data_IF_084533331295
#
_entry.id   IF_084533331295
#
_cell.length_a   1.000
_cell.length_b   1.000
_cell.length_c   1.000
_cell.angle_alpha   90.00
_cell.angle_beta   90.00
_cell.angle_gamma   90.00
#
_symmetry.space_group_name_H-M   'P 1'
#
loop_
_entity.id
_entity.type
_entity.pdbx_description
1 polymer ?
#
# COMPACT_ATOMS: atom_id res chain seq x y z
N UNK A 1 -13.85 -50.84 2.24
CA UNK A 1 -13.06 -50.32 1.37
C UNK A 1 -13.13 -48.92 1.99
N UNK A 2 -12.74 -48.39 3.15
CA UNK A 2 -12.37 -47.26 3.74
C UNK A 2 -11.76 -46.11 2.85
N UNK A 3 -12.01 -45.03 2.32
CA UNK A 3 -11.25 -43.92 1.39
C UNK A 3 -10.89 -42.98 2.69
N UNK A 4 -9.75 -43.00 2.89
CA UNK A 4 -8.84 -41.58 4.02
C UNK A 4 -8.64 -40.75 3.13
N UNK A 5 -9.53 -39.12 2.92
CA UNK A 5 -9.21 -38.51 2.21
C UNK A 5 -8.15 -37.56 3.06
N UNK A 6 -6.88 -37.67 2.74
CA UNK A 6 -5.82 -36.41 3.30
C UNK A 6 -6.00 -35.08 2.76
N UNK A 7 -6.82 -34.30 4.02
CA UNK A 7 -6.28 -32.82 3.76
C UNK A 7 -5.25 -32.57 3.92
N UNK A 8 -4.60 -31.84 2.42
CA UNK A 8 -3.14 -31.14 2.20
C UNK A 8 -3.27 -30.04 2.44
N UNK A 9 -3.22 -28.98 4.02
CA UNK A 9 -2.87 -28.17 4.10
C UNK A 9 -1.55 -27.55 3.66
N UNK A 10 -1.69 -26.66 2.60
CA UNK A 10 -0.68 -26.36 1.84
C UNK A 10 -0.12 -24.85 2.94
N UNK A 11 0.89 -25.19 3.61
CA UNK A 11 1.27 -24.44 4.21
C UNK A 11 2.14 -23.78 3.19
N UNK A 12 1.76 -22.07 3.25
CA UNK A 12 2.59 -21.49 2.50
C UNK A 12 4.06 -20.78 3.01
N UNK A 13 4.81 -21.67 2.41
CA UNK A 13 6.33 -21.02 3.44
C UNK A 13 6.77 -19.43 3.20
N UNK A 14 6.79 -18.84 3.97
CA UNK A 14 7.23 -17.34 3.91
C UNK A 14 8.94 -17.67 3.12
N UNK A 15 9.67 -16.83 2.24
CA UNK A 15 10.26 -16.50 1.88
C UNK A 15 11.54 -16.71 2.58
N UNK A 16 12.44 -17.41 2.45
CA UNK A 16 13.66 -17.47 3.12
C UNK A 16 14.32 -16.34 3.64
N UNK A 17 14.07 -15.40 3.60
CA UNK A 17 14.57 -13.91 3.98
C UNK A 17 13.55 -13.45 4.74
N UNK A 18 12.11 -13.24 5.33
CA UNK A 18 11.24 -12.41 5.28
C UNK A 18 11.67 -12.27 7.19
N UNK A 19 11.83 -11.32 7.49
CA UNK A 19 12.03 -11.02 8.99
C UNK A 19 10.87 -10.21 9.68
N UNK A 20 9.80 -10.48 10.77
CA UNK A 20 8.65 -10.18 11.75
C UNK A 20 9.87 -8.98 12.26
N UNK A 21 9.60 -7.56 11.82
CA UNK A 21 10.63 -6.34 12.29
C UNK A 21 9.57 -5.87 13.15
N UNK A 22 8.08 -6.06 13.38
CA UNK A 22 7.32 -5.29 14.43
C UNK A 22 5.85 -6.17 14.65
N UNK A 23 5.40 -5.99 15.78
CA UNK A 23 4.24 -6.39 16.19
C UNK A 23 3.85 -5.54 17.50
N UNK A 24 2.81 -4.81 17.55
CA UNK A 24 2.47 -3.71 18.21
C UNK A 24 0.58 -3.22 17.82
N UNK A 25 0.01 -3.34 18.79
CA UNK A 25 -1.62 -2.87 18.29
C UNK A 25 -2.25 -3.51 17.14
N UNK A 26 -2.18 -4.73 17.11
CA UNK A 26 -2.49 -5.63 16.20
C UNK A 26 -1.99 -5.50 14.61
N UNK A 27 -1.35 -4.74 14.78
CA UNK A 27 -0.11 -4.32 13.49
C UNK A 27 1.04 -5.29 13.31
N UNK A 28 1.22 -5.96 12.34
CA UNK A 28 2.35 -6.71 12.10
C UNK A 28 2.92 -6.21 11.05
N UNK A 29 4.36 -5.91 11.31
CA UNK A 29 5.14 -5.72 9.91
C UNK A 29 6.92 -6.80 9.49
N UNK A 30 6.77 -7.36 8.67
CA UNK A 30 7.66 -7.75 8.10
C UNK A 30 8.26 -7.18 6.96
N UNK A 31 9.84 -7.14 6.78
CA UNK A 31 10.71 -6.66 5.93
C UNK A 31 11.39 -7.89 5.40
N UNK A 32 11.65 -8.03 3.93
CA UNK A 32 12.47 -9.08 3.28
C UNK A 32 13.07 -8.21 2.44
N UNK A 33 14.44 -9.26 1.86
CA UNK A 33 15.06 -8.56 0.32
C UNK A 33 15.38 -9.68 -0.30
N UNK A 34 14.45 -9.56 -1.82
CA UNK A 34 14.41 -10.60 -2.99
C UNK A 34 15.95 -10.38 -3.62
N UNK A 35 16.36 -11.72 -4.01
CA UNK A 35 17.31 -11.64 -4.87
C UNK A 35 17.49 -10.69 -5.94
N UNK A 36 16.23 -10.48 -6.46
CA UNK A 36 15.95 -9.77 -7.66
C UNK A 36 16.21 -7.70 -7.32
N UNK A 37 15.79 -7.65 -6.03
CA UNK A 37 16.11 -6.19 -5.81
C UNK A 37 17.13 -6.17 -4.01
N UNK A 38 18.06 -4.89 -4.23
CA UNK A 38 18.77 -4.98 -3.09
C UNK A 38 17.91 -3.77 -2.18
N UNK A 39 16.94 -3.33 -2.37
CA UNK A 39 16.30 -2.63 -2.06
C UNK A 39 15.07 -3.28 -0.55
N UNK A 40 15.51 -3.12 0.63
CA UNK A 40 14.77 -3.35 1.75
C UNK A 40 12.66 -4.03 1.43
N UNK A 41 12.16 -4.74 1.06
CA UNK A 41 10.65 -4.72 1.30
C UNK A 41 9.97 -4.93 2.50
N UNK A 42 9.06 -4.21 2.42
CA UNK A 42 7.77 -4.29 4.03
C UNK A 42 6.56 -4.89 3.34
N UNK A 43 6.27 -5.62 4.10
CA UNK A 43 4.56 -6.61 4.00
C UNK A 43 4.20 -5.68 5.72
N UNK A 44 3.04 -5.46 5.68
CA UNK A 44 2.15 -5.38 7.15
C UNK A 44 1.03 -5.19 6.75
N UNK A 45 0.28 -6.16 7.70
CA UNK A 45 -1.10 -6.15 7.93
C UNK A 45 -1.94 -6.03 9.54
N UNK A 46 -2.58 -6.02 9.49
CA UNK A 46 -4.22 -5.44 10.76
C UNK A 46 -5.57 -5.95 9.82
N UNK A 47 -6.27 -5.96 10.55
CA UNK A 47 -7.92 -5.69 10.94
C UNK A 47 -8.59 -4.95 11.25
N UNK A 48 -9.49 -4.56 10.67
CA UNK A 48 -10.31 -3.46 11.14
C UNK A 48 -11.49 -3.37 10.92
N UNK A 49 -12.76 -3.07 12.30
CA UNK A 49 -14.37 -3.08 12.48
C UNK A 49 -14.90 -2.32 11.42
N UNK A 50 -14.55 -2.84 10.10
CA UNK A 50 -15.66 -1.71 9.39
C UNK A 50 -15.87 -2.70 8.17
N UNK A 51 -16.80 -2.06 7.50
CA UNK A 51 -16.69 -2.54 5.83
C UNK A 51 -15.70 -2.78 5.21
N UNK A 52 -15.26 -3.67 4.32
CA UNK A 52 -14.53 -3.93 3.32
C UNK A 52 -14.52 -2.69 2.29
N UNK A 53 -15.51 -2.11 2.11
CA UNK A 53 -15.62 -0.67 1.29
C UNK A 53 -15.42 0.54 1.51
N UNK A 54 -15.58 0.59 2.77
CA UNK A 54 -14.91 1.59 3.51
C UNK A 54 -13.26 1.78 3.68
N UNK A 55 -12.68 0.57 3.55
CA UNK A 55 -11.64 0.64 4.15
C UNK A 55 -11.23 0.64 2.53
N UNK A 56 -11.78 0.15 1.61
CA UNK A 56 -11.19 0.30 0.27
C UNK A 56 -11.33 1.98 -0.52
N UNK A 57 -12.66 2.36 0.01
CA UNK A 57 -12.50 3.75 -0.58
C UNK A 57 -11.79 4.83 0.22
N UNK A 58 -10.96 4.78 1.35
CA UNK A 58 -10.06 5.65 1.79
C UNK A 58 -8.76 5.36 1.05
N UNK A 59 -8.41 4.16 0.18
CA UNK A 59 -7.14 4.24 -0.36
C UNK A 59 -7.71 4.61 -1.37
N UNK A 60 -9.21 4.65 -2.22
CA UNK A 60 -9.23 4.96 -3.29
C UNK A 60 -9.43 6.62 -3.38
N UNK A 61 -9.28 7.16 -2.40
CA UNK A 61 -9.58 8.64 -2.14
C UNK A 61 -7.96 9.43 -1.76
N UNK A 62 -7.20 9.99 -3.20
CA UNK A 62 -6.01 10.29 -3.50
C UNK A 62 -6.20 11.48 -3.13
N UNK A 63 -7.12 12.44 -3.60
CA UNK A 63 -7.11 13.94 -3.06
C UNK A 63 -7.08 13.87 -1.34
N UNK A 64 -7.91 13.47 -0.56
CA UNK A 64 -7.10 13.10 0.62
C UNK A 64 -5.76 12.53 1.46
N UNK A 65 -5.17 11.74 0.31
CA UNK A 65 -3.96 11.19 1.13
C UNK A 65 -3.08 12.03 1.67
N UNK A 66 -2.65 12.91 1.53
CA UNK A 66 -2.10 13.80 2.35
C UNK A 66 -2.66 14.17 4.01
N UNK A 67 -3.76 14.17 3.79
CA UNK A 67 -4.29 14.24 5.34
C UNK A 67 -3.90 13.14 6.15
N UNK A 68 -3.55 11.83 5.79
CA UNK A 68 -3.23 10.49 6.70
C UNK A 68 -1.94 9.69 6.37
N UNK A 69 -2.08 9.91 4.77
CA UNK A 69 -0.16 8.91 4.68
C UNK A 69 0.74 9.48 5.40
N UNK A 70 1.65 8.98 6.00
CA UNK A 70 2.47 9.60 6.66
C UNK A 70 3.45 9.90 5.02
N UNK A 71 4.30 11.69 5.55
CA UNK A 71 4.97 11.90 4.59
C UNK A 71 4.85 12.30 3.13
N UNK A 72 3.43 12.25 3.21
CA UNK A 72 2.89 12.17 2.10
C UNK A 72 2.56 13.92 1.83
N UNK A 73 2.98 14.30 1.11
CA UNK A 73 3.00 16.31 0.70
C UNK A 73 2.26 16.84 -0.04
N UNK A 74 1.60 15.73 -1.39
CA UNK A 74 0.53 15.84 -1.95
C UNK A 74 0.14 14.84 -3.06
N UNK A 75 -0.76 14.69 -3.27
CA UNK A 75 -1.11 13.31 -4.75
C UNK A 75 -2.74 13.74 -5.20
N UNK A 76 -1.97 13.88 -6.52
CA UNK A 76 -3.52 14.41 -7.69
C UNK A 76 -3.30 12.77 -8.56
N UNK A 77 -4.60 12.62 -8.88
CA UNK A 77 -5.14 11.92 -9.92
C UNK A 77 -4.50 12.62 -11.63
N UNK A 78 -3.98 12.08 -12.11
CA UNK A 78 -3.50 12.51 -13.21
C UNK A 78 -4.36 12.44 -15.21
N UNK A 79 -4.71 10.43 -14.66
CA UNK A 79 -5.88 10.28 -15.62
C UNK A 79 -6.68 8.87 -14.68
N UNK A 80 -7.65 8.52 -15.34
CA UNK A 80 -8.47 7.66 -14.58
C UNK A 80 -9.40 6.92 -15.52
N UNK A 81 -9.24 5.28 -15.87
CA UNK A 81 -10.41 4.58 -16.91
C UNK A 81 -11.30 3.45 -15.63
N UNK A 82 -12.40 4.29 -15.40
CA UNK A 82 -12.89 3.39 -14.28
C UNK A 82 -13.47 1.94 -14.48
N UNK A 83 -13.75 2.02 -16.24
CA UNK A 83 -14.47 0.40 -17.01
C UNK A 83 -13.32 -0.22 -16.80
N UNK A 84 -11.95 0.32 -17.14
CA UNK A 84 -10.09 -0.74 -16.67
C UNK A 84 -10.48 -1.05 -15.41
N UNK A 85 -10.91 -0.12 -14.56
CA UNK A 85 -10.18 -0.44 -12.70
C UNK A 85 -8.63 0.03 -13.23
N UNK A 86 -7.74 1.32 -13.97
CA UNK A 86 -7.19 1.87 -13.93
C UNK A 86 -7.03 3.26 -13.65
N UNK A 87 -5.39 4.14 -13.07
CA UNK A 87 -5.34 5.64 -12.83
C UNK A 87 -3.74 5.62 -12.74
N UNK A 88 -3.40 6.59 -13.16
CA UNK A 88 -2.47 7.18 -13.18
C UNK A 88 -2.70 8.63 -12.11
N UNK A 89 -1.29 8.13 -11.27
CA UNK A 89 -1.54 9.43 -10.49
C UNK A 89 -0.01 9.98 -9.83
N UNK A 90 0.02 10.95 -9.58
CA UNK A 90 1.26 11.73 -9.17
C UNK A 90 1.08 12.02 -7.73
N UNK A 91 2.47 11.43 -6.70
CA UNK A 91 2.09 11.83 -5.68
C UNK A 91 3.89 12.27 -5.31
N UNK A 92 3.49 13.11 -4.06
CA UNK A 92 4.94 13.95 -3.74
C UNK A 92 5.14 13.58 -2.16
N UNK A 93 6.25 13.10 -2.08
CA UNK A 93 6.52 12.52 -0.70
C UNK A 93 7.74 13.54 -0.16
N UNK A 94 7.04 14.56 1.28
CA UNK A 94 7.73 14.97 1.63
C UNK A 94 8.87 14.74 2.97
N UNK A 95 10.00 14.67 2.53
CA UNK A 95 11.38 14.08 2.98
C UNK A 95 11.62 15.18 4.04
N UNK A 96 11.78 14.68 5.82
CA UNK A 96 12.44 15.53 6.17
C UNK A 96 14.23 16.55 6.36
N UNK A 97 14.01 17.54 6.20
CA UNK A 97 14.97 18.23 5.94
C UNK A 97 16.41 17.60 6.71
N UNK A 98 17.79 17.70 6.07
CA UNK A 98 17.78 17.67 4.54
C UNK A 98 17.81 17.63 3.37
N UNK A 99 17.11 16.17 3.60
CA UNK A 99 16.38 15.48 2.88
C UNK A 99 15.50 16.15 1.70
N UNK A 100 16.20 16.28 0.02
CA UNK A 100 15.16 16.96 -0.92
C UNK A 100 13.72 15.83 -0.84
N UNK A 101 12.73 16.81 -1.22
CA UNK A 101 11.52 15.81 -1.29
C UNK A 101 11.77 14.78 -2.43
N UNK A 102 10.65 14.14 -2.80
CA UNK A 102 10.81 12.53 -3.79
C UNK A 102 9.46 13.18 -4.37
N UNK A 103 9.39 12.84 -5.90
CA UNK A 103 8.00 12.44 -6.38
C UNK A 103 8.15 11.40 -6.99
N UNK A 104 6.67 11.20 -7.60
CA UNK A 104 6.66 9.76 -8.19
C UNK A 104 5.69 9.65 -8.99
N UNK A 105 5.45 9.22 -10.44
CA UNK A 105 4.16 8.78 -11.26
C UNK A 105 4.23 7.53 -11.03
N UNK A 106 2.37 7.46 -10.39
CA UNK A 106 2.28 6.13 -10.59
C UNK A 106 1.29 5.68 -10.97
N UNK A 107 1.30 4.22 -12.36
CA UNK A 107 0.23 3.66 -12.42
C UNK A 107 -0.72 2.65 -11.45
N UNK A 108 -1.53 2.64 -11.10
CA UNK A 108 -3.21 2.00 -10.70
C UNK A 108 -3.26 0.95 -10.96
N UNK A 109 -3.47 -0.14 -10.78
CA UNK A 109 -4.91 -1.45 -11.55
C UNK A 109 -5.62 -1.72 -10.00
N UNK A 110 -6.70 -2.29 -10.41
CA UNK A 110 -7.71 -2.47 -9.19
C UNK A 110 -8.17 -3.92 -9.98
N UNK A 111 -8.46 -4.80 -9.03
CA UNK A 111 -8.86 -6.32 -9.14
C UNK A 111 -9.62 -6.89 -8.28
N UNK A 112 -10.51 -7.45 -8.40
CA UNK A 112 -11.64 -7.76 -7.63
C UNK A 112 -11.49 -9.70 -7.60
N UNK A 113 -11.07 -10.60 -7.20
CA UNK A 113 -11.09 -12.12 -7.41
C UNK A 113 -11.92 -13.13 -6.82
N UNK A 114 -12.44 -14.06 -6.89
CA UNK A 114 -13.23 -14.70 -6.71
C UNK A 114 -13.64 -15.35 -5.65
N UNK A 115 -13.07 -14.75 -4.64
CA UNK A 115 -13.26 -14.65 -3.14
C UNK A 115 -13.73 -13.48 -2.22
N UNK A 116 -13.85 -12.54 -3.34
CA UNK A 116 -14.16 -10.91 -2.92
C UNK A 116 -12.79 -10.55 -2.76
N UNK A 117 -12.01 -10.46 -2.46
CA UNK A 117 -10.83 -9.69 -2.14
C UNK A 117 -10.87 -9.09 -2.95
N UNK A 118 -10.29 -7.76 -2.57
CA UNK A 118 -9.67 -6.44 -3.87
C UNK A 118 -8.04 -6.58 -3.56
N UNK A 119 -7.76 -6.15 -4.48
CA UNK A 119 -6.08 -5.94 -4.89
C UNK A 119 -6.20 -4.69 -5.49
N UNK A 120 -5.42 -3.41 -4.70
CA UNK A 120 -5.01 -2.41 -5.84
C UNK A 120 -3.39 -2.21 -6.08
N UNK A 121 -2.73 -2.38 -7.07
CA UNK A 121 -1.31 -2.66 -7.81
C UNK A 121 -0.92 -1.21 -7.75
N UNK A 122 0.45 -0.76 -7.85
CA UNK A 122 0.60 0.11 -7.78
C UNK A 122 2.32 -0.09 -8.24
N UNK A 123 2.52 1.04 -9.40
CA UNK A 123 3.95 0.73 -10.15
C UNK A 123 4.45 2.03 -10.68
N UNK A 124 5.88 2.32 -10.21
CA UNK A 124 6.05 3.57 -10.88
C UNK A 124 6.15 3.41 -12.33
N UNK A 125 5.49 4.49 -12.93
CA UNK A 125 5.36 4.70 -14.33
C UNK A 125 6.46 5.71 -14.76
N UNK A 126 6.96 5.53 -16.10
CA UNK A 126 7.79 6.30 -16.51
C UNK A 126 7.09 7.56 -17.54
N UNK A 127 7.39 8.47 -17.79
CA UNK A 127 6.57 9.60 -18.38
C UNK A 127 5.31 10.01 -17.31
N UNK A 128 4.91 10.46 -18.64
CA UNK A 128 3.21 10.83 -18.43
C UNK A 128 2.72 12.29 -17.08
N UNK A 129 4.11 12.91 -16.55
CA UNK A 129 4.25 14.21 -15.89
C UNK A 129 5.53 14.42 -15.92
N UNK A 130 5.86 15.78 -16.32
CA UNK A 130 6.95 16.36 -16.35
C UNK A 130 7.85 16.47 -14.67
N UNK A 131 8.99 16.15 -14.65
CA UNK A 131 10.08 16.28 -13.78
C UNK A 131 9.64 17.69 -12.91
N UNK A 132 9.75 17.93 -11.72
CA UNK A 132 9.41 19.63 -10.92
C UNK A 132 10.90 19.86 -10.18
N UNK A 133 11.28 20.99 -10.56
CA UNK A 133 12.45 21.52 -10.04
C UNK A 133 12.25 21.14 -8.36
N UNK A 134 13.52 21.29 -7.93
CA UNK A 134 13.38 20.93 -6.61
C UNK A 134 13.60 19.52 -5.75
N UNK A 135 12.81 18.43 -6.91
CA UNK A 135 12.30 17.34 -6.37
C UNK A 135 12.86 16.74 -6.87
N UNK A 136 13.12 15.30 -6.56
CA UNK A 136 14.01 13.79 -7.04
C UNK A 136 12.83 12.80 -7.46
N UNK A 137 13.08 12.15 -9.06
CA UNK A 137 12.33 11.70 -9.16
C UNK A 137 12.56 10.01 -8.68
N UNK A 138 11.60 9.50 -8.04
CA UNK A 138 11.62 7.65 -7.93
C UNK A 138 10.82 7.32 -9.50
N UNK A 139 11.96 6.12 -10.01
CA UNK A 139 11.91 5.41 -10.76
C UNK A 139 11.37 4.14 -10.58
N UNK A 140 11.98 3.37 -9.50
CA UNK A 140 11.21 2.25 -9.12
C UNK A 140 10.65 2.14 -7.88
N UNK A 141 9.88 2.21 -7.81
CA UNK A 141 8.36 2.19 -7.13
C UNK A 141 7.20 1.23 -7.21
N UNK A 142 7.29 -0.37 -6.06
CA UNK A 142 5.98 -1.00 -6.52
C UNK A 142 5.35 -1.01 -4.84
N UNK A 143 3.79 -0.99 -4.63
CA UNK A 143 3.22 -0.67 -3.72
C UNK A 143 1.54 -1.78 -3.87
N UNK A 144 1.41 -2.33 -3.04
CA UNK A 144 0.60 -3.22 -2.93
C UNK A 144 -0.88 -3.08 -1.62
N UNK A 145 -1.85 -2.84 -1.83
CA UNK A 145 -2.82 -3.03 -1.05
C UNK A 145 -3.76 -3.92 -1.61
N UNK A 146 -4.12 -5.16 -0.08
CA UNK A 146 -5.14 -6.35 -0.54
C UNK A 146 -5.91 -5.90 0.73
N UNK A 147 -7.31 -5.77 0.39
CA UNK A 147 -8.50 -6.06 1.14
C UNK A 147 -9.26 -7.73 1.08
N UNK A 148 -9.55 -7.91 2.47
CA UNK A 148 -10.29 -9.61 2.19
C UNK A 148 -11.20 -9.39 3.12
N UNK A 149 -12.20 -9.57 2.78
CA UNK A 149 -13.47 -9.34 4.02
C UNK A 149 -13.42 -10.67 4.87
N UNK A 150 -13.51 -10.36 5.72
CA UNK A 150 -13.74 -11.49 7.40
C UNK A 150 -15.22 -11.38 8.00
N UNK A 151 -15.94 -10.30 7.72
CA UNK A 151 -17.29 -10.69 8.22
C UNK A 151 -18.00 -9.46 7.42
N UNK A 152 -19.67 -9.16 7.83
CA UNK A 152 -19.89 -7.54 7.54
C UNK A 152 -19.39 -6.36 7.78
N UNK A 153 -18.76 -6.25 8.93
CA UNK A 153 -18.01 -5.08 9.80
C UNK A 153 -16.87 -5.14 10.12
N UNK A 154 -15.96 -6.21 9.19
CA UNK A 154 -14.44 -6.80 9.57
C UNK A 154 -14.02 -6.63 8.07
N UNK A 155 -12.91 -6.39 8.04
CA UNK A 155 -11.67 -6.40 6.90
C UNK A 155 -10.38 -6.78 7.48
N UNK A 156 -9.65 -7.49 6.80
CA UNK A 156 -7.82 -7.72 7.00
C UNK A 156 -7.88 -6.71 5.62
N UNK A 157 -6.69 -6.22 6.45
CA UNK A 157 -5.95 -5.05 5.47
C UNK A 157 -4.46 -5.44 5.17
N UNK A 158 -4.00 -5.48 4.07
CA UNK A 158 -2.47 -6.28 3.95
C UNK A 158 -1.74 -4.81 3.13
N UNK A 159 -0.93 -4.17 2.89
CA UNK A 159 -0.13 -3.38 2.26
C UNK A 159 1.49 -4.11 2.28
N UNK A 160 1.81 -3.79 0.94
CA UNK A 160 3.40 -4.18 0.75
C UNK A 160 3.82 -3.21 -0.36
N UNK A 161 5.07 -3.25 -0.38
CA UNK A 161 6.12 -2.26 -0.97
C UNK A 161 7.36 -2.24 -0.92
N UNK A 162 8.05 -1.46 -1.58
CA UNK A 162 9.69 -0.61 -1.67
C UNK A 162 9.06 0.63 -2.65
N UNK A 163 9.97 1.02 -2.30
CA UNK A 163 10.47 2.09 -3.11
C UNK A 163 12.03 2.34 -3.21
N UNK A 164 12.48 2.60 -4.49
CA UNK A 164 14.52 2.76 -4.35
C UNK A 164 13.83 4.42 -4.11
N UNK A 165 14.51 4.96 -3.17
CA UNK A 165 14.18 6.83 -3.04
C UNK A 165 15.11 7.60 -3.90
N UNK A 166 15.93 6.70 -4.89
CA UNK A 166 16.81 7.51 -5.49
C UNK A 166 17.99 8.77 -4.90
N UNK A 167 18.76 8.58 -5.13
CA UNK A 167 20.42 9.87 -5.15
C UNK A 167 20.60 9.25 -3.50
N UNK A 168 21.64 9.66 -2.68
CA UNK A 168 22.35 9.60 -1.79
C UNK A 168 21.59 9.70 -0.67
N UNK A 169 20.80 8.97 -0.13
CA UNK A 169 20.04 8.37 1.37
C UNK A 169 20.82 8.24 2.01
N UNK A 170 20.80 8.28 3.49
CA UNK A 170 21.55 7.42 4.82
C UNK A 170 21.08 5.98 4.93
N UNK A 171 21.62 5.33 5.39
CA UNK A 171 20.91 3.75 4.99
C UNK A 171 20.38 4.26 6.91
N UNK A 172 20.45 4.37 7.34
CA UNK A 172 19.68 4.82 8.65
C UNK A 172 18.18 5.18 8.33
N UNK A 173 18.29 6.40 7.53
CA UNK A 173 17.11 6.64 7.09
C UNK A 173 16.09 5.33 6.20
N UNK A 174 16.89 4.88 5.45
CA UNK A 174 16.21 3.86 4.82
C UNK A 174 15.65 3.19 5.49
N UNK A 175 16.47 2.31 6.83
CA UNK A 175 15.31 1.48 7.31
C UNK A 175 14.96 2.02 8.58
N UNK A 176 14.32 3.39 9.33
CA UNK A 176 13.30 3.69 9.92
C UNK A 176 12.54 3.47 8.82
N UNK A 177 12.73 3.96 7.40
CA UNK A 177 11.26 4.42 7.06
C UNK A 177 10.74 3.16 6.47
N UNK A 178 10.72 1.85 5.90
CA UNK A 178 10.99 0.62 5.61
C UNK A 178 10.52 0.22 7.07
N UNK A 179 10.53 0.10 8.52
CA UNK A 179 9.82 -0.27 9.65
C UNK A 179 8.74 0.36 9.88
N UNK A 180 8.72 1.79 10.44
CA UNK A 180 8.27 2.81 10.55
C UNK A 180 6.93 3.05 9.84
N UNK A 181 7.05 3.70 8.71
CA UNK A 181 6.38 3.97 7.81
C UNK A 181 4.98 3.51 7.64
N UNK A 182 5.08 1.89 7.49
CA UNK A 182 3.55 1.20 7.20
C UNK A 182 3.22 0.57 8.52
N UNK A 183 3.66 1.11 9.57
CA UNK A 183 2.71 0.84 10.94
C UNK A 183 2.12 1.82 11.15
N UNK A 184 3.02 2.88 11.18
CA UNK A 184 2.24 4.20 10.94
C UNK A 184 0.99 5.04 10.07
N UNK A 185 1.57 3.99 8.73
CA UNK A 185 -0.03 4.29 7.84
C UNK A 185 -0.88 3.30 7.89
N UNK A 186 -0.96 2.35 8.71
CA UNK A 186 -1.71 1.29 9.22
C UNK A 186 -2.15 2.12 10.30
N UNK A 187 -1.28 2.74 11.09
CA UNK A 187 -2.26 3.17 12.64
C UNK A 187 -2.95 4.51 12.56
N UNK A 188 -2.59 5.60 11.06
CA UNK A 188 -3.23 6.42 10.88
C UNK A 188 -4.74 5.94 9.79
N UNK A 189 -5.03 4.89 9.44
CA UNK A 189 -5.79 4.70 8.12
C UNK A 189 -7.17 3.72 9.51
N UNK A 190 -6.48 3.29 10.83
CA UNK A 190 -7.25 2.96 11.97
C UNK A 190 -8.11 4.49 12.34
N UNK A 191 -7.30 5.32 12.54
CA UNK A 191 -7.85 6.75 13.26
C UNK A 191 -8.89 7.33 11.88
N UNK A 192 -8.51 7.62 10.57
CA UNK A 192 -9.44 7.84 9.67
C UNK A 192 -10.72 7.21 9.53
N UNK A 193 -10.49 5.82 9.99
CA UNK A 193 -11.85 4.83 9.38
C UNK A 193 -12.86 4.63 10.46
N UNK A 194 -12.03 5.56 11.81
CA UNK A 194 -12.51 5.20 13.21
C UNK A 194 -13.92 6.88 12.70
N UNK A 195 -13.43 8.03 11.65
CA UNK A 195 -14.40 9.13 11.65
C UNK A 195 -15.36 8.81 11.08
N UNK A 196 -16.39 9.30 11.31
CA UNK A 196 -17.94 9.10 10.46
C UNK A 196 -18.20 9.59 9.41
N UNK A 197 -17.12 11.30 9.05
CA UNK A 197 -17.05 11.44 7.92
C UNK A 197 -16.81 11.28 6.52
N UNK A 198 -16.23 9.55 6.53
CA UNK A 198 -16.16 8.89 5.26
C UNK A 198 -17.96 8.59 4.24
N UNK A 199 -18.37 9.39 3.97
CA UNK A 199 -19.95 9.61 4.01
C UNK A 199 -20.34 9.47 1.99
N UNK A 200 -19.13 9.25 1.81
CA UNK A 200 -19.35 8.52 0.27
C UNK A 200 -18.05 7.69 -0.15
N UNK A 201 -18.84 6.27 0.09
CA UNK A 201 -18.49 5.11 -0.44
C UNK A 201 -18.26 4.81 -1.53
N UNK A 202 -17.12 5.69 -2.58
CA UNK A 202 -17.13 5.48 -3.75
C UNK A 202 -15.91 4.31 -4.26
N UNK A 203 -16.97 2.99 -4.73
CA UNK A 203 -16.18 2.23 -5.40
C UNK A 203 -16.23 1.85 -6.86
N UNK A 204 -15.48 2.24 -8.03
CA UNK A 204 -15.40 2.08 -9.25
C UNK A 204 -16.37 0.37 -9.51
N UNK A 205 -16.77 0.41 -10.56
CA UNK A 205 -17.80 -0.53 -11.08
C UNK A 205 -17.16 -1.85 -10.97
N UNK A 206 -16.04 -2.25 -11.50
CA UNK A 206 -14.93 -3.30 -11.11
C UNK A 206 -14.52 -3.82 -9.83
N UNK A 207 -15.09 -3.10 -9.31
CA UNK A 207 -14.93 -3.75 -7.63
C UNK A 207 -15.76 -4.00 -7.27
N UNK A 208 -17.42 -3.66 -7.77
CA UNK A 208 -18.67 -4.09 -7.42
C UNK A 208 -19.50 -5.53 -7.32
#
# INVERSE_FOLDING_TARGET
MALLLTLTTSAQSAPANEKLSLVRNNIKVWTYRSEANPVIQYKAETTYDVPLERAVSLVLDVARAPEWVPYMGDAKILSRDDKKGEFVLYMVLDFPFPLKDRDVVVKSSLSKDATDRIVIRNMALSGGYPEQPGRIRIHHYVGDWTFQKLGAQKVKVTTSGYADPAGSIPLSFVNMFVEQQPYQMLMKMKTELAQSTVSNVYLPDVLK
#
